data_IF_218162624512
#
_entry.id   IF_218162624512
#
_cell.length_a   1.000
_cell.length_b   1.000
_cell.length_c   1.000
_cell.angle_alpha   90.00
_cell.angle_beta   90.00
_cell.angle_gamma   90.00
#
_symmetry.space_group_name_H-M   'P 1'
#
loop_
_entity.id
_entity.type
_entity.pdbx_description
1 polymer ?
#
# COMPACT_ATOMS: atom_id res chain seq x y z
N UNK A 1 -0.09 41.14 -68.46
CA UNK A 1 -0.75 40.27 -66.93
C UNK A 1 0.08 39.09 -66.70
N UNK A 2 0.97 39.18 -65.79
CA UNK A 2 1.54 38.08 -65.68
C UNK A 2 0.99 37.71 -63.93
N UNK A 3 0.91 36.63 -63.18
CA UNK A 3 -0.05 35.93 -62.04
C UNK A 3 0.83 36.60 -61.33
N UNK A 4 -0.16 36.97 -59.72
CA UNK A 4 0.73 37.54 -58.78
C UNK A 4 0.43 36.16 -57.86
N UNK A 5 1.78 35.71 -57.31
CA UNK A 5 2.35 34.66 -56.48
C UNK A 5 2.51 35.03 -55.41
N UNK A 6 1.49 35.13 -54.44
CA UNK A 6 1.74 35.38 -52.65
C UNK A 6 3.43 34.88 -52.33
N UNK A 7 4.10 35.98 -51.48
CA UNK A 7 5.09 35.35 -51.07
C UNK A 7 5.13 34.33 -49.70
N UNK A 8 5.80 33.07 -50.24
CA UNK A 8 6.14 32.16 -49.38
C UNK A 8 6.19 32.84 -47.98
N UNK A 9 5.86 31.90 -46.89
CA UNK A 9 6.09 32.50 -45.10
C UNK A 9 7.90 32.64 -44.61
N UNK A 10 8.37 33.17 -44.42
CA UNK A 10 9.81 33.03 -44.03
C UNK A 10 9.81 31.99 -43.11
N UNK A 11 11.14 30.83 -43.75
CA UNK A 11 11.59 29.67 -43.28
C UNK A 11 11.86 29.84 -41.79
N UNK A 12 11.99 30.60 -41.28
CA UNK A 12 12.89 31.09 -39.63
C UNK A 12 11.50 30.74 -38.66
N UNK A 13 10.05 30.86 -38.67
CA UNK A 13 9.13 30.39 -37.85
C UNK A 13 8.42 29.70 -37.78
N UNK A 14 8.78 28.39 -38.38
CA UNK A 14 9.26 26.76 -38.22
C UNK A 14 9.79 26.62 -37.20
N UNK A 15 9.73 25.49 -35.94
CA UNK A 15 10.46 25.21 -35.16
C UNK A 15 11.21 24.16 -35.74
N UNK A 16 12.70 24.03 -35.90
CA UNK A 16 13.66 23.11 -36.95
C UNK A 16 12.63 21.86 -36.70
N UNK A 17 12.95 20.85 -37.58
CA UNK A 17 11.83 19.89 -37.26
C UNK A 17 12.68 18.81 -36.45
N UNK A 18 13.75 18.71 -36.33
CA UNK A 18 15.01 18.37 -35.63
C UNK A 18 14.48 18.67 -33.43
N UNK A 19 14.19 20.18 -33.98
CA UNK A 19 13.73 20.41 -31.99
C UNK A 19 12.54 19.97 -32.14
N UNK A 20 11.37 20.04 -32.98
CA UNK A 20 10.25 19.04 -32.93
C UNK A 20 10.59 17.45 -32.23
N UNK A 21 11.66 17.00 -33.31
CA UNK A 21 11.78 15.74 -32.77
C UNK A 21 12.84 15.06 -31.92
N UNK A 22 13.37 15.85 -31.47
CA UNK A 22 14.00 15.97 -29.99
C UNK A 22 13.29 16.10 -28.75
N UNK A 23 12.19 17.16 -29.22
CA UNK A 23 11.28 17.20 -27.86
C UNK A 23 10.39 16.45 -27.35
N UNK A 24 9.92 15.76 -28.85
CA UNK A 24 9.13 14.58 -28.85
C UNK A 24 9.61 13.09 -28.12
N UNK A 25 10.75 13.00 -28.47
CA UNK A 25 11.93 11.80 -28.02
C UNK A 25 11.66 12.50 -26.45
N UNK A 26 12.19 13.28 -26.19
CA UNK A 26 12.35 13.65 -24.28
C UNK A 26 10.55 13.48 -23.95
N UNK A 27 9.90 13.72 -24.11
CA UNK A 27 8.36 13.21 -24.25
C UNK A 27 8.26 11.68 -23.91
N UNK A 28 8.57 11.42 -25.02
CA UNK A 28 8.55 9.77 -25.11
C UNK A 28 9.31 9.01 -23.98
N UNK A 29 10.65 9.49 -23.32
CA UNK A 29 11.23 9.21 -22.75
C UNK A 29 11.24 9.14 -21.39
N UNK A 30 10.58 10.23 -20.77
CA UNK A 30 9.81 11.11 -19.83
C UNK A 30 8.89 10.03 -19.20
N UNK A 31 7.79 9.59 -20.04
CA UNK A 31 6.67 8.78 -19.91
C UNK A 31 6.94 7.20 -19.44
N UNK A 32 8.22 6.90 -20.26
CA UNK A 32 8.48 5.21 -20.47
C UNK A 32 9.44 5.29 -19.20
N UNK A 33 9.69 6.39 -18.66
CA UNK A 33 10.41 6.18 -16.66
C UNK A 33 9.80 5.97 -15.92
N UNK A 34 8.56 7.09 -15.57
CA UNK A 34 6.91 7.32 -15.30
C UNK A 34 6.64 5.44 -14.78
N UNK A 35 6.14 5.13 -16.17
CA UNK A 35 5.68 3.58 -16.29
C UNK A 35 6.21 2.87 -15.48
N UNK A 36 7.77 2.36 -16.09
CA UNK A 36 8.05 1.34 -15.47
C UNK A 36 8.54 1.56 -13.99
N UNK A 37 9.08 2.88 -13.49
CA UNK A 37 8.87 3.06 -11.85
C UNK A 37 7.35 2.64 -11.36
N UNK A 38 6.66 2.96 -11.45
CA UNK A 38 4.93 2.84 -11.47
C UNK A 38 4.35 1.54 -11.52
N UNK A 39 5.12 0.66 -12.49
CA UNK A 39 4.74 -0.81 -12.41
C UNK A 39 5.98 -1.80 -11.60
N UNK A 40 6.84 -1.05 -10.96
CA UNK A 40 7.85 -2.04 -10.14
C UNK A 40 7.32 -1.01 -8.59
N UNK A 41 6.60 -0.54 -8.32
CA UNK A 41 6.35 -0.23 -7.07
C UNK A 41 4.90 -0.80 -7.28
N UNK A 42 3.99 -0.70 -8.34
CA UNK A 42 2.68 -1.80 -7.84
C UNK A 42 3.07 -3.14 -7.93
N UNK A 43 4.11 -3.69 -8.53
CA UNK A 43 4.58 -5.24 -8.52
C UNK A 43 5.23 -5.17 -7.14
N UNK A 44 6.04 -4.39 -6.57
CA UNK A 44 6.23 -4.67 -5.10
C UNK A 44 5.48 -4.82 -4.32
N UNK A 45 4.31 -3.58 -4.54
CA UNK A 45 3.28 -3.52 -3.02
C UNK A 45 2.45 -4.69 -3.41
N UNK A 46 2.02 -5.08 -4.53
CA UNK A 46 1.02 -6.55 -4.59
C UNK A 46 1.99 -7.71 -4.39
N UNK A 47 3.26 -7.93 -4.55
CA UNK A 47 4.08 -8.69 -3.82
C UNK A 47 3.81 -9.45 -2.55
N UNK A 48 3.93 -8.00 -1.82
CA UNK A 48 3.93 -7.80 -0.20
C UNK A 48 2.70 -8.01 0.58
N UNK A 49 1.79 -7.03 -0.61
CA UNK A 49 0.28 -8.05 -0.03
C UNK A 49 -0.26 -9.28 0.24
N UNK A 50 0.05 -10.08 -1.18
CA UNK A 50 -0.16 -10.56 -1.30
C UNK A 50 0.28 -12.12 -0.47
N UNK A 51 1.47 -11.76 -0.26
CA UNK A 51 2.45 -12.01 0.54
C UNK A 51 1.70 -12.18 1.73
N UNK A 52 1.25 -11.33 2.71
CA UNK A 52 0.99 -10.96 3.42
C UNK A 52 -1.00 -11.56 3.92
N UNK A 53 -1.61 -11.82 2.83
CA UNK A 53 -2.88 -12.37 2.73
C UNK A 53 -2.84 -13.99 2.50
N UNK A 54 -1.61 -13.96 2.06
CA UNK A 54 -1.58 -15.30 1.84
C UNK A 54 -1.35 -16.44 2.86
N UNK A 55 -2.19 -17.48 2.95
CA UNK A 55 -2.75 -18.60 4.21
C UNK A 55 -1.27 -19.43 4.62
N UNK A 56 -0.38 -19.32 3.67
CA UNK A 56 1.22 -19.82 3.95
C UNK A 56 1.92 -18.70 5.11
N UNK A 57 1.91 -17.61 6.08
CA UNK A 57 1.68 -16.61 7.04
C UNK A 57 1.52 -16.95 8.36
N UNK A 58 2.26 -17.49 9.21
CA UNK A 58 1.22 -17.99 10.76
C UNK A 58 0.89 -16.84 11.19
N UNK A 59 0.56 -15.62 10.88
CA UNK A 59 -0.34 -15.20 11.64
C UNK A 59 -1.50 -15.54 10.55
N UNK A 60 -2.01 -15.91 9.26
CA UNK A 60 -2.95 -15.94 8.83
C UNK A 60 -4.25 -16.98 10.05
N UNK A 61 -3.72 -17.74 10.60
CA UNK A 61 -4.84 -18.43 11.30
C UNK A 61 -5.52 -17.71 12.44
N UNK A 62 -4.93 -16.38 12.53
CA UNK A 62 -5.91 -15.21 13.75
C UNK A 62 -7.14 -14.96 12.48
N UNK A 63 -8.34 -14.80 13.22
CA UNK A 63 -9.63 -14.38 12.61
C UNK A 63 -9.29 -12.93 12.45
N UNK A 64 -9.56 -12.38 11.39
CA UNK A 64 -9.64 -10.47 11.12
C UNK A 64 -10.56 -10.25 9.97
N UNK A 65 -10.64 -8.97 10.30
CA UNK A 65 -11.11 -8.56 9.01
C UNK A 65 -10.38 -8.22 7.75
N UNK A 66 -10.67 -8.52 6.89
CA UNK A 66 -9.80 -8.42 5.20
C UNK A 66 -8.79 -6.89 5.62
N UNK A 67 -9.66 -6.11 5.70
CA UNK A 67 -8.98 -4.71 5.82
C UNK A 67 -8.02 -4.47 6.44
N UNK A 68 -7.99 -5.44 7.60
CA UNK A 68 -7.26 -5.32 9.33
C UNK A 68 -5.66 -5.71 8.87
N UNK A 69 -5.84 -7.26 7.80
CA UNK A 69 -5.06 -8.02 7.22
C UNK A 69 -4.03 -7.21 6.59
N UNK A 70 -4.43 -6.50 5.53
CA UNK A 70 -3.35 -5.55 4.62
C UNK A 70 -3.18 -4.51 5.27
N UNK A 71 -3.83 -3.30 5.96
CA UNK A 71 -2.97 -2.31 6.52
C UNK A 71 -3.61 -1.78 7.74
N UNK A 72 -2.96 -1.17 8.51
CA UNK A 72 -3.24 -0.76 10.09
C UNK A 72 -4.45 1.12 9.87
N UNK A 73 -4.59 1.21 8.54
CA UNK A 73 -5.18 2.48 8.27
C UNK A 73 -6.47 2.31 8.84
N UNK A 74 -7.09 1.80 8.69
CA UNK A 74 -8.39 1.28 9.40
C UNK A 74 -8.34 1.47 10.82
N UNK A 75 -7.86 1.30 11.34
CA UNK A 75 -7.42 1.10 12.93
C UNK A 75 -6.62 2.32 13.19
N UNK A 76 -5.97 3.19 12.38
CA UNK A 76 -5.47 4.70 12.69
C UNK A 76 -6.87 5.55 12.04
N UNK A 77 -7.61 5.61 11.55
CA UNK A 77 -8.36 6.17 10.85
C UNK A 77 -9.69 6.34 11.91
N UNK A 78 -9.59 5.26 12.95
CA UNK A 78 -10.96 5.26 14.24
C UNK A 78 -10.28 5.44 15.22
N UNK A 79 -8.67 5.71 15.53
CA UNK A 79 -7.90 5.73 16.60
C UNK A 79 -7.86 7.88 16.67
N UNK A 80 -7.78 8.14 15.44
CA UNK A 80 -8.41 9.84 15.44
C UNK A 80 -9.21 10.26 15.69
N UNK A 81 -10.33 9.40 15.09
CA UNK A 81 -11.99 9.22 15.78
C UNK A 81 -12.35 9.20 17.42
N UNK A 82 -11.01 8.37 18.34
CA UNK A 82 -10.59 8.53 19.74
C UNK A 82 -11.93 7.36 19.88
N UNK A 83 -12.88 6.52 18.86
CA UNK A 83 -13.30 5.23 18.62
C UNK A 83 -12.23 3.74 19.16
N UNK A 84 -11.37 4.06 18.95
CA UNK A 84 -10.40 2.53 18.88
C UNK A 84 -10.83 1.50 20.09
N UNK A 85 -10.81 1.50 21.11
CA UNK A 85 -11.34 0.85 22.04
C UNK A 85 -12.69 0.23 21.53
N UNK A 86 -13.49 1.18 21.43
CA UNK A 86 -14.83 0.65 20.86
C UNK A 86 -15.27 -0.46 19.69
N UNK A 87 -14.18 -0.46 18.68
CA UNK A 87 -13.74 -0.91 17.85
C UNK A 87 -12.66 -2.36 18.04
N UNK A 88 -12.22 -2.01 19.22
CA UNK A 88 -11.10 -3.54 19.24
C UNK A 88 -12.22 -4.53 20.19
N UNK A 89 -13.57 -3.47 21.13
CA UNK A 89 -14.14 -4.32 21.57
C UNK A 89 -15.33 -5.25 20.83
N UNK A 90 -16.15 -4.82 19.88
CA UNK A 90 -16.30 -5.12 18.58
C UNK A 90 -15.99 -6.17 17.89
N UNK A 91 -14.50 -6.15 17.66
CA UNK A 91 -13.62 -6.86 17.19
C UNK A 91 -13.71 -8.29 18.00
N UNK A 92 -13.56 -8.19 19.36
CA UNK A 92 -13.25 -9.56 20.14
C UNK A 92 -14.56 -9.96 20.22
N UNK A 93 -15.88 -9.75 20.35
CA UNK A 93 -17.57 -9.86 20.77
C UNK A 93 -17.62 -10.70 19.25
N UNK A 94 -16.85 -10.40 17.84
CA UNK A 94 -17.71 -10.79 17.13
C UNK A 94 -16.28 -12.07 16.32
N UNK A 95 -15.23 -12.14 16.84
CA UNK A 95 -14.18 -13.45 16.59
C UNK A 95 -13.62 -13.77 17.86
N UNK A 96 -13.58 -13.43 19.13
CA UNK A 96 -13.84 -14.53 20.42
C UNK A 96 -12.16 -13.14 20.52
N UNK A 97 -11.48 -14.26 21.90
CA UNK A 97 -10.28 -13.73 22.55
C UNK A 97 -9.44 -13.41 21.41
N UNK A 98 -9.19 -14.02 20.82
CA UNK A 98 -7.88 -13.51 19.87
C UNK A 98 -7.89 -13.27 18.63
N UNK A 99 -7.83 -11.56 18.07
CA UNK A 99 -7.61 -10.79 17.13
C UNK A 99 -6.83 -10.69 16.31
N UNK A 100 -6.27 -10.67 15.18
CA UNK A 100 -5.08 -9.62 14.20
C UNK A 100 -5.86 -7.99 14.14
N UNK A 101 -5.13 -7.54 14.97
CA UNK A 101 -5.17 -5.81 15.16
C UNK A 101 -5.20 -5.21 13.28
N UNK A 102 -3.72 -5.84 12.99
CA UNK A 102 -2.95 -5.74 11.77
C UNK A 102 -2.05 -6.55 11.75
N UNK A 103 -0.97 -6.01 10.71
CA UNK A 103 -0.34 -7.07 10.07
C UNK A 103 0.70 -8.14 10.41
N UNK A 104 0.86 -7.18 11.68
CA UNK A 104 2.31 -8.23 12.99
C UNK A 104 2.11 -7.70 14.24
N UNK A 105 0.73 -7.37 14.62
CA UNK A 105 -0.03 -7.36 15.50
C UNK A 105 -1.10 -7.69 15.91
N UNK A 106 -1.41 -8.54 17.33
CA UNK A 106 -2.53 -9.46 17.65
C UNK A 106 -3.21 -8.66 18.89
N UNK A 107 -4.28 -8.42 19.19
CA UNK A 107 -4.73 -8.40 20.77
C UNK A 107 -5.46 -9.73 21.10
N UNK A 108 -5.08 -9.65 22.48
CA UNK A 108 -5.33 -10.32 23.34
C UNK A 108 -6.28 -10.63 24.63
N UNK A 109 -7.25 -10.91 24.87
CA UNK A 109 -8.07 -10.87 26.05
C UNK A 109 -8.08 -11.85 26.90
N UNK A 110 -7.59 -12.30 26.59
CA UNK A 110 -7.29 -13.79 27.86
C UNK A 110 -6.91 -13.79 28.83
N UNK A 111 -7.05 -13.64 29.91
CA UNK A 111 -6.62 -13.93 31.06
C UNK A 111 -5.34 -14.69 31.16
N UNK A 112 -5.57 -15.46 31.24
CA UNK A 112 -4.01 -16.27 31.72
C UNK A 112 -3.04 -15.47 30.94
N UNK A 113 -3.51 -16.14 29.41
CA UNK A 113 -2.19 -15.42 28.03
C UNK A 113 -1.91 -14.38 29.09
N UNK A 114 -2.52 -12.99 29.15
CA UNK A 114 -2.08 -11.42 29.80
C UNK A 114 -1.28 -11.86 30.93
N UNK A 115 -1.46 -12.50 31.68
CA UNK A 115 -0.64 -12.72 33.10
C UNK A 115 0.72 -13.27 33.25
N UNK A 116 0.93 -14.16 32.09
CA UNK A 116 2.14 -14.89 31.52
C UNK A 116 2.60 -13.48 31.06
N UNK A 117 2.15 -13.40 30.15
CA UNK A 117 2.85 -11.96 29.18
C UNK A 117 3.47 -11.40 30.46
N UNK A 118 2.86 -10.60 31.11
CA UNK A 118 3.28 -9.39 32.26
C UNK A 118 3.94 -10.15 33.43
N UNK A 119 4.26 -11.36 33.77
CA UNK A 119 4.88 -11.72 34.55
C UNK A 119 6.81 -11.58 34.03
N UNK A 120 7.28 -11.39 35.21
CA UNK A 120 8.44 -11.21 35.23
C UNK A 120 9.59 -12.01 34.64
N UNK A 121 9.35 -13.15 34.21
CA UNK A 121 9.79 -14.30 33.09
C UNK A 121 8.69 -14.34 31.80
N UNK A 122 7.93 -13.05 31.04
CA UNK A 122 7.03 -13.11 30.22
C UNK A 122 7.14 -14.35 29.06
N UNK A 123 6.30 -14.24 28.21
CA UNK A 123 6.64 -15.18 27.28
C UNK A 123 7.80 -15.10 26.14
N UNK A 124 8.54 -16.17 25.93
CA UNK A 124 9.77 -16.55 25.07
C UNK A 124 9.36 -15.81 23.79
N UNK A 125 9.90 -15.11 22.95
CA UNK A 125 9.53 -14.00 22.03
C UNK A 125 9.18 -15.08 20.34
N UNK A 126 8.63 -16.15 20.18
CA UNK A 126 8.89 -17.07 18.77
C UNK A 126 7.77 -18.35 19.57
N UNK A 127 6.91 -18.47 20.51
CA UNK A 127 6.15 -19.92 21.04
C UNK A 127 4.76 -19.30 20.75
N UNK A 128 4.48 -18.69 19.73
CA UNK A 128 2.64 -18.99 19.75
C UNK A 128 2.33 -20.09 19.40
N UNK A 129 2.53 -21.52 20.24
CA UNK A 129 2.01 -22.88 20.21
C UNK A 129 0.38 -22.62 20.48
N UNK A 130 -0.33 -22.58 19.74
CA UNK A 130 -1.83 -22.84 19.63
C UNK A 130 -2.28 -24.57 19.94
#
# INVERSE_FOLDING_TARGET
>A
MSPWTPPFPPSSWLPSPLLFSYLAAAHLCSSDLLYTYVVFLCSLGLSIVVYRLSPFHPLAQFPAPTIGKITQLWTFWKTLQGYKYLYHKSLHDRYGPYVRIGPNAISVIDAPTVRETLSRGGLEKGRCQI
#
